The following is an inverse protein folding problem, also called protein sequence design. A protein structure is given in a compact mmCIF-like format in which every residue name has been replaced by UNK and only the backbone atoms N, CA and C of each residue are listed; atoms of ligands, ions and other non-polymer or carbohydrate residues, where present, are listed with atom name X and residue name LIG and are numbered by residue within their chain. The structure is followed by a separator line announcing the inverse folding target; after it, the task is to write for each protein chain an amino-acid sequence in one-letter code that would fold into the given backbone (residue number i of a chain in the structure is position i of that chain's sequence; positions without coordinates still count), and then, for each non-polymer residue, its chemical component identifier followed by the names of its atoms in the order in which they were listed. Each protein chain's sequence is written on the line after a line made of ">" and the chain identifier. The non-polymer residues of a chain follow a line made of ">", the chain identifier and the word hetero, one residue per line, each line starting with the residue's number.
data_IF_626932168714
#
_entry.id   IF_626932168714
#
_cell.length_a   1.000
_cell.length_b   1.000
_cell.length_c   1.000
_cell.angle_alpha   90.00
_cell.angle_beta   90.00
_cell.angle_gamma   90.00
#
_symmetry.space_group_name_H-M   'P 1'
#
loop_
_entity.id
_entity.type
_entity.pdbx_description
1 polymer ?
#
# COMPACT_ATOMS: atom_id res chain seq x y z
N UNK A 1 7.40 -13.98 -106.48
CA UNK A 1 8.28 -12.31 -106.20
C UNK A 1 8.25 -12.11 -104.83
N UNK A 2 9.30 -13.22 -104.32
CA UNK A 2 10.51 -12.73 -103.83
C UNK A 2 10.14 -11.75 -102.72
N UNK A 3 10.98 -12.17 -101.24
CA UNK A 3 12.12 -13.18 -100.91
C UNK A 3 12.12 -12.93 -99.22
N UNK A 4 12.69 -13.89 -98.46
CA UNK A 4 13.94 -13.95 -97.51
C UNK A 4 13.07 -13.36 -96.29
N UNK A 5 13.22 -13.71 -95.10
CA UNK A 5 14.28 -14.60 -94.32
C UNK A 5 14.10 -15.21 -93.41
N UNK A 6 14.16 -16.36 -93.05
CA UNK A 6 14.01 -16.77 -91.73
C UNK A 6 15.53 -17.52 -91.75
N UNK A 7 16.22 -17.00 -90.11
CA UNK A 7 17.36 -17.70 -90.20
C UNK A 7 17.50 -19.20 -89.57
N UNK A 8 18.13 -19.64 -90.96
CA UNK A 8 18.29 -21.27 -90.59
C UNK A 8 19.46 -21.33 -89.87
N UNK A 9 19.46 -22.12 -88.35
CA UNK A 9 20.18 -22.90 -88.01
C UNK A 9 21.31 -23.42 -88.93
N UNK A 10 22.82 -23.10 -88.90
CA UNK A 10 23.75 -23.61 -90.00
C UNK A 10 24.13 -24.84 -88.56
N UNK A 11 23.80 -26.26 -89.34
CA UNK A 11 24.40 -27.39 -89.09
C UNK A 11 25.64 -27.23 -89.81
N UNK A 12 26.58 -27.25 -89.04
CA UNK A 12 27.99 -27.85 -89.22
C UNK A 12 28.93 -28.99 -89.20
N UNK A 13 28.27 -29.79 -89.63
CA UNK A 13 29.74 -31.27 -90.02
C UNK A 13 29.33 -31.61 -88.88
N UNK A 14 29.25 -33.16 -88.95
CA UNK A 14 28.93 -34.27 -88.29
C UNK A 14 30.69 -34.92 -88.39
N UNK A 15 31.51 -35.17 -87.27
CA UNK A 15 32.73 -36.28 -86.90
C UNK A 15 32.33 -36.25 -85.85
N UNK A 16 32.27 -38.12 -85.56
CA UNK A 16 31.89 -38.66 -84.50
C UNK A 16 32.86 -38.15 -82.97
N UNK A 17 32.46 -37.37 -82.41
CA UNK A 17 33.04 -36.69 -81.51
C UNK A 17 31.75 -37.47 -80.33
N UNK A 18 32.46 -38.16 -79.40
CA UNK A 18 32.16 -39.24 -78.39
C UNK A 18 31.78 -38.21 -76.95
N UNK A 19 30.23 -37.46 -77.09
CA UNK A 19 29.81 -36.77 -76.48
C UNK A 19 30.33 -36.88 -74.47
N UNK A 20 30.53 -38.55 -74.25
CA UNK A 20 30.71 -38.94 -73.42
C UNK A 20 32.50 -38.62 -72.76
N UNK A 21 33.29 -38.27 -73.68
CA UNK A 21 34.78 -38.41 -73.39
C UNK A 21 34.71 -36.69 -72.95
N UNK A 22 35.18 -36.58 -72.17
CA UNK A 22 35.54 -35.24 -71.61
C UNK A 22 36.85 -34.28 -72.54
N UNK A 23 36.05 -33.18 -72.76
CA UNK A 23 36.94 -32.90 -73.57
C UNK A 23 38.15 -31.54 -72.44
N UNK A 24 38.93 -30.80 -72.65
CA UNK A 24 39.34 -29.72 -72.12
C UNK A 24 38.53 -28.62 -71.86
N UNK A 25 37.25 -28.46 -71.96
CA UNK A 25 36.36 -27.10 -71.25
C UNK A 25 35.78 -28.04 -70.20
N UNK A 26 36.23 -29.36 -69.70
CA UNK A 26 35.82 -30.09 -68.18
C UNK A 26 37.12 -28.61 -67.26
N UNK A 27 38.23 -28.58 -67.67
CA UNK A 27 39.04 -27.74 -66.86
C UNK A 27 38.80 -26.03 -66.68
N UNK A 28 38.21 -25.93 -68.06
CA UNK A 28 37.95 -24.59 -68.23
C UNK A 28 36.59 -24.37 -67.24
N UNK A 29 35.31 -24.77 -67.35
CA UNK A 29 34.54 -25.23 -66.55
C UNK A 29 34.74 -25.10 -64.63
N UNK A 30 35.65 -26.20 -64.73
CA UNK A 30 36.15 -26.17 -63.37
C UNK A 30 36.97 -25.45 -62.76
N UNK A 31 37.62 -24.09 -63.15
CA UNK A 31 38.22 -23.20 -63.01
C UNK A 31 37.60 -21.90 -62.80
N UNK A 32 36.13 -21.72 -63.44
CA UNK A 32 35.21 -21.14 -63.04
C UNK A 32 34.12 -21.64 -62.44
N UNK A 33 33.91 -22.91 -62.32
CA UNK A 33 33.50 -23.21 -60.44
C UNK A 33 34.13 -22.62 -59.57
N UNK A 34 35.11 -22.99 -59.57
CA UNK A 34 36.29 -22.75 -58.10
C UNK A 34 36.31 -21.52 -57.97
N UNK A 35 35.97 -20.56 -59.07
CA UNK A 35 36.50 -18.32 -58.97
C UNK A 35 35.00 -18.11 -58.27
N UNK A 36 33.70 -18.82 -58.79
CA UNK A 36 32.83 -18.61 -58.12
C UNK A 36 32.29 -19.16 -56.97
N UNK A 37 32.45 -20.39 -56.77
CA UNK A 37 32.74 -20.74 -55.09
C UNK A 37 33.80 -20.05 -53.96
N UNK A 38 34.84 -19.26 -54.92
CA UNK A 38 35.67 -18.28 -53.97
C UNK A 38 34.75 -17.58 -53.12
N UNK A 39 34.10 -16.62 -54.89
CA UNK A 39 33.53 -15.63 -54.37
C UNK A 39 32.24 -15.68 -53.69
N UNK A 40 31.22 -16.95 -53.53
CA UNK A 40 30.49 -17.36 -52.97
C UNK A 40 30.60 -17.63 -51.13
N UNK A 41 31.82 -18.29 -51.32
CA UNK A 41 32.35 -18.54 -49.94
C UNK A 41 32.92 -17.23 -49.08
N UNK A 42 33.86 -16.29 -50.10
CA UNK A 42 34.18 -15.05 -49.02
C UNK A 42 33.11 -14.02 -49.07
N UNK A 43 31.67 -13.89 -50.44
CA UNK A 43 30.94 -12.92 -50.01
C UNK A 43 29.54 -13.05 -49.20
N UNK A 44 29.56 -14.02 -49.67
CA UNK A 44 27.55 -15.03 -49.96
C UNK A 44 27.41 -15.47 -48.75
N UNK A 45 28.47 -16.24 -48.00
CA UNK A 45 27.99 -16.90 -46.63
C UNK A 45 28.28 -16.13 -46.00
N UNK A 46 29.33 -15.20 -45.33
CA UNK A 46 29.44 -14.26 -44.37
C UNK A 46 28.09 -13.55 -44.43
N UNK A 47 27.85 -12.87 -44.46
CA UNK A 47 26.79 -11.95 -44.57
C UNK A 47 25.25 -12.91 -44.13
N UNK A 48 25.33 -14.36 -44.75
CA UNK A 48 24.12 -15.20 -44.63
C UNK A 48 24.56 -15.63 -42.71
N UNK A 49 24.92 -16.06 -42.89
CA UNK A 49 25.94 -16.38 -41.44
C UNK A 49 25.43 -15.46 -40.23
N UNK A 50 26.01 -13.91 -40.55
CA UNK A 50 25.49 -13.39 -39.51
C UNK A 50 24.04 -12.74 -39.43
N UNK A 51 23.32 -13.22 -40.76
CA UNK A 51 22.15 -12.77 -40.22
C UNK A 51 21.23 -13.67 -39.24
N UNK A 52 21.51 -14.97 -40.14
CA UNK A 52 21.25 -16.20 -39.11
C UNK A 52 21.57 -15.79 -37.46
N UNK A 53 23.04 -15.80 -37.62
CA UNK A 53 22.87 -15.73 -35.88
C UNK A 53 22.58 -14.79 -35.35
N UNK A 54 22.22 -13.17 -36.16
CA UNK A 54 21.56 -11.94 -35.15
C UNK A 54 20.21 -12.59 -35.09
N UNK A 55 18.91 -13.33 -35.95
CA UNK A 55 18.11 -13.70 -35.65
C UNK A 55 17.38 -14.86 -34.69
N UNK A 56 18.78 -15.65 -34.32
CA UNK A 56 19.29 -16.40 -33.11
C UNK A 56 19.07 -15.26 -31.74
N UNK A 57 19.97 -14.77 -32.05
CA UNK A 57 20.14 -13.96 -31.10
C UNK A 57 19.53 -12.72 -30.57
N UNK A 58 18.64 -12.67 -31.38
CA UNK A 58 17.35 -11.49 -31.34
C UNK A 58 16.66 -12.80 -30.22
N UNK A 59 15.96 -13.77 -30.58
CA UNK A 59 15.02 -14.85 -30.26
C UNK A 59 15.34 -15.17 -29.09
N UNK A 60 16.80 -15.54 -29.17
CA UNK A 60 17.21 -15.61 -27.34
C UNK A 60 17.53 -14.55 -26.86
N UNK A 61 17.72 -13.57 -27.10
CA UNK A 61 17.35 -11.99 -26.32
C UNK A 61 15.44 -11.77 -25.45
N UNK A 62 15.07 -12.12 -26.94
CA UNK A 62 14.06 -11.69 -26.76
C UNK A 62 12.98 -12.21 -25.13
N UNK A 63 13.27 -14.05 -25.49
CA UNK A 63 12.91 -15.42 -24.86
C UNK A 63 13.14 -14.37 -23.11
N UNK A 64 14.85 -14.18 -22.99
CA UNK A 64 15.42 -13.78 -21.77
C UNK A 64 14.80 -12.53 -20.82
N UNK A 65 14.81 -11.73 -21.94
CA UNK A 65 14.17 -10.08 -21.49
C UNK A 65 12.66 -10.21 -20.95
N UNK A 66 11.71 -11.33 -21.88
CA UNK A 66 10.46 -11.46 -21.79
C UNK A 66 10.62 -12.52 -19.86
N UNK A 67 11.39 -13.17 -19.85
CA UNK A 67 11.56 -14.27 -18.35
C UNK A 67 11.75 -13.07 -17.02
N UNK A 68 13.25 -12.14 -17.53
CA UNK A 68 13.46 -11.19 -16.66
C UNK A 68 12.28 -10.18 -16.41
N UNK A 69 11.22 -10.07 -17.39
CA UNK A 69 10.29 -8.78 -17.37
C UNK A 69 9.36 -9.87 -16.33
N UNK A 70 8.67 -10.76 -16.74
CA UNK A 70 7.90 -11.87 -15.73
C UNK A 70 8.71 -11.61 -14.33
N UNK A 71 9.90 -12.19 -13.99
CA UNK A 71 10.71 -12.17 -12.94
C UNK A 71 10.47 -11.01 -11.85
N UNK A 72 10.91 -10.04 -12.76
CA UNK A 72 10.87 -8.40 -12.26
C UNK A 72 9.77 -8.29 -12.05
N UNK A 73 8.81 -8.47 -12.20
CA UNK A 73 6.66 -8.30 -12.38
C UNK A 73 6.61 -8.80 -11.13
N UNK A 74 6.56 -10.42 -11.10
CA UNK A 74 6.37 -10.88 -9.76
C UNK A 74 6.79 -10.56 -8.59
N UNK A 75 8.36 -10.14 -8.74
CA UNK A 75 9.08 -9.72 -7.49
C UNK A 75 8.72 -8.40 -7.03
N UNK A 76 8.54 -7.79 -8.22
CA UNK A 76 7.60 -6.11 -7.03
C UNK A 76 6.15 -6.19 -6.84
N UNK A 77 5.15 -7.48 -7.50
CA UNK A 77 4.27 -7.83 -7.45
C UNK A 77 4.24 -8.24 -5.59
N UNK A 78 5.57 -9.39 -5.30
CA UNK A 78 5.83 -9.71 -3.69
C UNK A 78 6.33 -8.67 -2.55
N UNK A 79 6.97 -7.73 -2.83
CA UNK A 79 7.38 -6.70 -2.33
C UNK A 79 6.22 -5.59 -1.76
N UNK A 80 5.49 -5.47 -2.61
CA UNK A 80 4.18 -4.74 -2.67
C UNK A 80 3.26 -5.28 -1.53
N UNK A 81 2.64 -6.37 -2.11
CA UNK A 81 1.91 -7.21 -1.10
C UNK A 81 2.86 -7.69 0.13
N UNK A 82 3.66 -7.60 0.63
CA UNK A 82 4.90 -7.54 1.65
C UNK A 82 4.61 -5.78 2.49
N UNK A 83 5.24 -5.45 1.70
CA UNK A 83 4.68 -3.63 2.01
C UNK A 83 3.23 -3.39 2.81
N UNK A 84 2.51 -4.02 1.89
CA UNK A 84 0.65 -3.55 2.17
C UNK A 84 0.54 -4.36 3.53
N UNK A 85 0.50 -5.70 3.55
CA UNK A 85 0.72 -6.48 4.94
C UNK A 85 1.53 -5.69 5.89
N UNK A 86 2.63 -5.16 5.96
CA UNK A 86 3.43 -4.27 7.01
C UNK A 86 3.02 -3.01 7.24
N UNK A 87 2.30 -2.30 6.74
CA UNK A 87 1.44 -1.45 6.44
C UNK A 87 0.10 -1.39 7.49
N UNK A 88 -0.57 -2.58 6.90
CA UNK A 88 -2.22 -2.89 7.67
C UNK A 88 -1.75 -3.72 8.89
N UNK A 89 -0.27 -3.87 9.43
CA UNK A 89 0.06 -4.75 10.63
C UNK A 89 -0.04 -3.30 11.75
N UNK A 90 0.95 -2.48 11.00
CA UNK A 90 1.64 -1.17 12.04
C UNK A 90 -0.08 -0.43 12.59
N UNK A 91 -0.67 -0.14 11.03
CA UNK A 91 -2.02 0.08 11.37
C UNK A 91 -2.74 -0.20 12.38
N UNK A 92 -2.70 -1.32 12.62
CA UNK A 92 -3.57 -2.03 13.75
C UNK A 92 -2.75 -1.83 15.23
N UNK A 93 -1.73 -2.02 15.01
CA UNK A 93 -0.66 -2.01 15.92
C UNK A 93 -1.13 0.01 16.30
N UNK A 94 -1.38 0.56 15.73
CA UNK A 94 -1.57 2.21 15.74
C UNK A 94 -2.89 2.19 16.59
N UNK A 95 -4.15 1.92 15.91
CA UNK A 95 -5.80 1.67 16.10
C UNK A 95 -5.36 1.18 17.79
N UNK A 96 -4.77 0.00 18.07
CA UNK A 96 -4.89 -0.86 19.42
C UNK A 96 -4.15 0.02 20.53
N UNK A 97 -3.20 0.77 20.42
CA UNK A 97 -2.27 1.66 21.34
C UNK A 97 -3.54 2.90 21.58
N UNK A 98 -3.89 3.56 20.24
CA UNK A 98 -4.67 4.54 20.86
C UNK A 98 -5.83 4.27 21.43
N UNK A 99 -6.36 2.69 21.20
CA UNK A 99 -7.81 2.57 22.12
C UNK A 99 -7.25 2.30 23.74
N UNK A 100 -6.26 1.57 23.67
CA UNK A 100 -5.72 1.65 24.55
C UNK A 100 -5.15 3.03 25.63
N UNK A 101 -4.78 3.55 25.28
CA UNK A 101 -4.35 5.25 25.91
C UNK A 101 -5.91 5.78 25.97
N UNK A 102 -6.51 5.77 24.66
CA UNK A 102 -7.88 6.35 24.82
C UNK A 102 -8.54 5.98 26.40
N UNK A 103 -8.81 4.38 26.71
CA UNK A 103 -9.18 4.18 27.66
C UNK A 103 -8.39 4.24 29.11
N UNK A 104 -6.81 4.22 28.64
CA UNK A 104 -6.88 4.95 30.19
C UNK A 104 -6.85 6.16 30.55
N UNK A 105 -7.09 7.54 29.48
CA UNK A 105 -7.63 8.49 29.78
C UNK A 105 -8.80 9.18 30.31
N UNK A 106 -9.82 8.06 29.93
CA UNK A 106 -11.13 7.89 30.47
C UNK A 106 -10.94 7.04 31.99
N UNK A 107 -10.15 6.12 32.22
CA UNK A 107 -10.38 5.80 33.13
C UNK A 107 -10.18 6.91 34.19
N UNK A 108 -8.78 7.15 33.98
CA UNK A 108 -8.12 8.29 34.59
C UNK A 108 -9.09 9.57 34.95
N UNK A 109 -10.10 10.07 34.13
CA UNK A 109 -10.42 11.22 34.17
C UNK A 109 -11.82 10.70 34.85
N UNK A 110 -12.33 9.56 34.85
CA UNK A 110 -13.62 8.93 35.75
C UNK A 110 -12.57 8.89 37.37
N UNK A 111 -11.48 8.88 37.38
CA UNK A 111 -10.87 8.83 38.82
C UNK A 111 -10.97 9.47 39.33
N UNK A 112 -10.40 11.13 38.77
CA UNK A 112 -10.47 12.69 38.88
C UNK A 112 -11.61 12.78 39.46
N UNK A 113 -13.09 12.67 38.72
CA UNK A 113 -14.17 13.30 38.90
C UNK A 113 -14.45 12.05 39.51
N UNK A 114 -14.53 11.17 39.80
CA UNK A 114 -14.98 10.77 41.26
C UNK A 114 -14.65 11.31 42.73
N UNK A 115 -12.69 11.40 42.05
CA UNK A 115 -12.45 12.44 43.90
C UNK A 115 -12.57 13.90 44.35
N UNK A 116 -13.03 14.46 42.98
CA UNK A 116 -13.88 15.37 43.12
C UNK A 116 -15.18 15.19 43.46
N UNK A 117 -16.16 15.03 43.17
CA UNK A 117 -16.75 14.62 43.57
C UNK A 117 -17.33 14.47 45.25
N UNK A 118 -16.14 13.47 45.50
CA UNK A 118 -15.96 12.86 47.22
C UNK A 118 -15.64 14.11 48.05
N UNK A 119 -15.01 14.63 47.58
CA UNK A 119 -14.16 16.09 47.94
C UNK A 119 -15.43 17.05 48.21
N UNK A 120 -16.09 17.23 47.07
CA UNK A 120 -17.65 17.90 47.40
C UNK A 120 -18.58 17.73 48.08
N UNK A 121 -18.93 16.25 48.51
CA UNK A 121 -19.79 15.86 48.89
C UNK A 121 -19.23 15.92 50.47
N UNK A 122 -17.94 16.02 50.88
CA UNK A 122 -17.57 16.07 52.23
C UNK A 122 -17.47 17.73 52.32
N UNK A 123 -16.74 18.57 51.48
CA UNK A 123 -17.63 19.94 52.41
C UNK A 123 -18.76 20.38 52.32
N UNK A 124 -19.45 19.31 51.57
CA UNK A 124 -21.00 20.08 51.63
C UNK A 124 -21.86 19.22 52.99
N UNK A 125 -21.48 18.11 53.48
CA UNK A 125 -21.47 17.72 55.14
C UNK A 125 -20.97 18.85 56.33
N UNK A 126 -19.70 19.03 56.10
CA UNK A 126 -19.42 19.76 56.66
C UNK A 126 -19.81 21.14 56.89
N UNK A 127 -20.30 22.07 55.79
CA UNK A 127 -20.96 23.13 55.79
C UNK A 127 -22.51 22.46 55.92
N UNK A 128 -22.97 21.97 56.02
CA UNK A 128 -24.49 21.27 56.22
C UNK A 128 -24.73 21.14 57.71
N UNK A 129 -23.55 20.44 58.57
CA UNK A 129 -23.30 20.19 59.84
C UNK A 129 -23.46 21.42 60.57
N UNK A 130 -22.02 22.28 60.18
CA UNK A 130 -21.97 23.83 60.44
C UNK A 130 -23.46 24.54 60.59
N UNK A 131 -23.69 24.40 59.18
CA UNK A 131 -25.29 25.26 59.61
C UNK A 131 -26.60 24.82 60.29
N UNK A 132 -26.43 23.54 60.67
CA UNK A 132 -27.48 22.75 61.90
C UNK A 132 -27.17 22.98 63.05
N UNK A 133 -25.92 23.24 63.01
CA UNK A 133 -25.23 23.34 64.71
C UNK A 133 -25.77 25.06 65.10
N UNK A 134 -25.46 25.94 63.97
CA UNK A 134 -25.77 27.51 63.80
C UNK A 134 -27.14 27.43 63.95
N UNK A 135 -28.44 27.47 63.51
CA UNK A 135 -29.57 27.26 63.26
C UNK A 135 -30.13 26.36 64.62
N UNK A 136 -29.53 25.35 65.23
CA UNK A 136 -30.12 25.08 66.41
C UNK A 136 -29.58 26.27 67.44
N UNK A 137 -28.56 26.61 67.58
CA UNK A 137 -28.43 27.57 68.61
C UNK A 137 -29.51 28.76 68.31
N UNK A 138 -30.08 29.47 67.42
CA UNK A 138 -30.74 30.41 67.17
C UNK A 138 -32.08 29.65 67.35
N UNK A 139 -32.87 28.62 67.24
CA UNK A 139 -34.07 28.04 67.30
C UNK A 139 -34.09 28.05 68.86
N UNK A 140 -32.90 27.26 69.65
CA UNK A 140 -33.05 27.79 71.42
C UNK A 140 -33.66 28.55 71.77
N UNK A 141 -32.82 29.66 71.00
CA UNK A 141 -32.94 31.18 71.87
C UNK A 141 -34.29 31.61 71.58
N UNK A 142 -34.97 31.21 70.33
CA UNK A 142 -36.32 31.36 69.81
C UNK A 142 -37.35 30.93 70.62
N UNK A 143 -36.98 29.78 71.17
CA UNK A 143 -37.91 28.99 71.58
C UNK A 143 -38.35 29.11 73.39
N UNK A 144 -37.55 30.10 74.30
CA UNK A 144 -37.62 30.68 74.96
C UNK A 144 -38.71 31.86 74.32
N UNK A 145 -38.48 32.77 73.78
CA UNK A 145 -39.11 33.92 73.55
C UNK A 145 -40.87 33.17 73.11
N UNK A 146 -40.92 32.16 72.50
CA UNK A 146 -41.72 31.50 72.00
C UNK A 146 -43.11 31.12 72.94
N UNK A 147 -42.51 30.26 73.75
CA UNK A 147 -42.47 29.67 75.04
C UNK A 147 -43.18 30.97 76.12
N UNK A 148 -42.54 32.03 76.23
CA UNK A 148 -43.12 33.54 77.08
C UNK A 148 -44.34 33.41 76.08
N UNK A 149 -44.58 34.03 75.39
CA UNK A 149 -45.35 34.11 74.61
C UNK A 149 -46.83 33.49 74.41
N UNK A 150 -46.16 32.36 74.52
CA UNK A 150 -47.16 31.21 74.34
C UNK A 150 -48.00 31.47 76.39
N UNK A 151 -47.06 31.19 77.16
CA UNK A 151 -47.27 31.81 78.71
C UNK A 151 -48.47 32.73 79.15
N UNK A 152 -47.94 33.85 78.46
CA UNK A 152 -48.50 35.13 78.36
C UNK A 152 -50.19 34.79 77.69
N UNK A 153 -49.94 34.21 76.66
CA UNK A 153 -51.46 34.40 76.16
C UNK A 153 -52.54 32.99 77.03
N UNK A 154 -51.70 32.01 77.36
CA UNK A 154 -52.86 30.69 78.51
C UNK A 154 -53.09 31.89 79.66
N UNK A 155 -52.45 32.44 80.22
CA UNK A 155 -52.67 33.12 81.91
C UNK A 155 -53.17 34.32 81.59
N UNK A 156 -53.23 35.05 79.91
CA UNK A 156 -54.00 36.18 79.94
C UNK A 156 -53.70 37.87 80.22
N UNK A 157 -52.38 37.14 80.96
CA UNK A 157 -51.68 38.51 81.44
C UNK A 157 -49.87 38.51 81.17
N UNK A 158 -49.78 39.67 80.84
CA UNK A 158 -48.39 40.00 80.56
C UNK A 158 -47.28 39.18 81.22
N UNK A 159 -46.89 38.28 81.09
CA UNK A 159 -45.39 37.48 82.15
C UNK A 159 -44.24 38.20 82.07
N UNK A 160 -44.16 39.21 80.76
CA UNK A 160 -42.68 40.16 81.24
C UNK A 160 -41.94 40.58 82.28
N UNK A 161 -43.06 40.39 83.20
CA UNK A 161 -42.79 42.01 84.36
C UNK A 161 -42.82 40.70 85.79
N UNK A 162 -42.69 39.67 86.10
CA UNK A 162 -41.95 39.04 87.31
C UNK A 162 -40.62 38.57 87.68
N UNK A 163 -39.80 39.15 87.66
CA UNK A 163 -38.45 38.28 87.78
C UNK A 163 -37.36 39.69 87.80
N UNK A 164 -37.49 40.72 89.12
CA UNK A 164 -36.68 41.31 89.98
C UNK A 164 -36.35 40.76 90.85
N UNK A 165 -35.80 39.86 91.63
CA UNK A 165 -34.82 39.72 92.34
C UNK A 165 -34.02 38.10 92.62
#
# INVERSE_FOLDING_TARGET
>A
MSDLTILAAEEGGGGQSNFLVPNGTFFAVLIIFLIVLGVIAKWVVPPISKVLAEREAMLAKTAADNRKSAEQVAAAQADYDEAMAGARAQASSIRDEARASGRQVVDEKRAEASGEVAETVRQADEQLSAQSAQVRGGLESSVDGLSATLASRILGVDVKSGGTQ
#
